data_IF_954562302522
#
_entry.id   IF_954562302522
#
_cell.length_a   1.000
_cell.length_b   1.000
_cell.length_c   1.000
_cell.angle_alpha   90.00
_cell.angle_beta   90.00
_cell.angle_gamma   90.00
#
_symmetry.space_group_name_H-M   'P 1'
#
loop_
_entity.id
_entity.type
_entity.pdbx_description
1 polymer ?
#
# COMPACT_ATOMS: atom_id res chain seq x y z
N UNK A 1 -6.11 7.09 -8.41
CA UNK A 1 -5.23 6.75 -7.61
C UNK A 1 -3.95 7.78 -8.23
N UNK A 2 -3.23 8.40 -7.68
CA UNK A 2 -2.02 9.42 -8.57
C UNK A 2 -1.15 8.50 -9.65
N UNK A 3 -0.81 7.24 -9.63
CA UNK A 3 -0.33 6.77 -10.47
C UNK A 3 -1.28 6.44 -11.63
N UNK A 4 -2.58 6.01 -11.57
CA UNK A 4 -3.61 5.87 -12.74
C UNK A 4 -3.40 7.46 -13.51
N UNK A 5 -3.19 8.75 -12.67
CA UNK A 5 -4.00 9.79 -13.22
C UNK A 5 -2.58 9.99 -14.00
N UNK A 6 -1.29 9.57 -13.82
CA UNK A 6 -0.15 9.92 -14.17
C UNK A 6 0.35 9.20 -15.78
N UNK A 7 -0.39 7.87 -15.28
CA UNK A 7 -0.80 6.64 -16.79
C UNK A 7 -1.87 7.37 -17.54
N UNK A 8 -2.89 8.00 -17.26
CA UNK A 8 -3.70 8.59 -17.96
C UNK A 8 -3.19 9.81 -18.62
N UNK A 9 -2.53 10.70 -18.20
CA UNK A 9 -1.60 11.90 -18.65
C UNK A 9 -0.54 11.74 -20.03
N UNK A 10 -0.04 9.90 -19.37
CA UNK A 10 1.03 9.52 -20.61
C UNK A 10 0.37 8.70 -21.81
N UNK A 11 -0.77 8.44 -21.71
CA UNK A 11 -1.27 7.42 -22.71
C UNK A 11 -2.79 7.78 -23.26
N UNK A 12 -2.96 8.57 -22.14
CA UNK A 12 -4.61 9.19 -22.93
C UNK A 12 -5.99 8.30 -22.44
N UNK A 13 -5.26 7.27 -22.09
CA UNK A 13 -6.58 5.69 -21.51
C UNK A 13 -6.59 5.96 -19.96
N UNK A 14 -7.89 5.47 -20.00
CA UNK A 14 -8.58 5.70 -18.44
C UNK A 14 -8.41 4.56 -17.96
N UNK A 15 -8.29 4.67 -16.31
CA UNK A 15 -8.11 2.86 -15.88
C UNK A 15 -7.93 3.48 -14.53
N UNK A 16 -8.19 2.45 -13.51
CA UNK A 16 -7.85 2.19 -12.28
C UNK A 16 -6.97 0.72 -11.78
N UNK A 17 -5.78 0.88 -11.35
CA UNK A 17 -4.76 -0.30 -11.43
C UNK A 17 -5.27 -0.84 -9.94
N UNK A 18 -5.26 -2.63 -10.24
CA UNK A 18 -6.19 -3.30 -9.30
C UNK A 18 -5.26 -3.64 -7.53
N UNK A 19 -4.23 -3.09 -7.83
CA UNK A 19 -3.74 -3.46 -6.16
C UNK A 19 -4.37 -2.22 -5.10
N UNK A 20 -4.01 -1.10 -6.14
CA UNK A 20 -5.04 0.19 -5.15
C UNK A 20 -6.21 0.05 -5.64
N UNK A 21 -7.33 -0.22 -5.94
CA UNK A 21 -8.60 -0.41 -5.75
C UNK A 21 -9.09 -0.73 -4.99
N UNK A 22 -8.54 -2.07 -5.12
CA UNK A 22 -8.77 -3.44 -4.32
C UNK A 22 -8.89 -2.82 -2.47
N UNK A 23 -8.17 -2.35 -2.25
CA UNK A 23 -7.73 -2.16 -0.68
C UNK A 23 -8.83 -0.90 -0.67
N UNK A 24 -9.39 -0.30 -1.61
CA UNK A 24 -10.70 0.63 -1.66
C UNK A 24 -12.35 -0.09 -1.56
N UNK A 25 -12.80 0.76 -0.63
CA UNK A 25 -14.51 0.06 -0.53
C UNK A 25 -15.22 0.12 -1.44
N UNK A 26 -14.64 0.64 -2.81
CA UNK A 26 -15.57 0.25 -4.02
C UNK A 26 -15.30 -1.10 -4.46
N UNK A 27 -14.54 -2.03 -4.35
CA UNK A 27 -13.84 -3.34 -4.75
C UNK A 27 -14.29 -4.15 -4.50
N UNK A 28 -14.92 -5.65 -5.04
CA UNK A 28 -15.10 -7.09 -4.53
C UNK A 28 -14.30 -7.57 -4.56
N UNK A 29 -13.15 -8.38 -3.77
CA UNK A 29 -11.95 -9.12 -3.93
C UNK A 29 -12.58 -10.35 -4.45
N UNK A 30 -13.91 -10.98 -4.52
CA UNK A 30 -14.08 -12.11 -4.81
C UNK A 30 -14.64 -11.75 -6.43
N UNK A 31 -14.80 -11.52 -6.75
CA UNK A 31 -15.51 -10.84 -8.03
C UNK A 31 -14.43 -10.01 -8.67
N UNK A 32 -13.23 -9.87 -8.33
CA UNK A 32 -12.57 -8.92 -8.91
C UNK A 32 -12.97 -7.35 -9.62
N UNK A 33 -13.92 -6.74 -9.22
CA UNK A 33 -14.84 -5.73 -10.08
C UNK A 33 -14.85 -4.68 -9.11
N UNK A 34 -15.49 -3.19 -9.40
CA UNK A 34 -16.67 -2.49 -8.93
C UNK A 34 -17.67 -3.50 -8.10
N UNK A 35 -18.69 -2.98 -6.90
CA UNK A 35 -19.55 -3.55 -6.45
C UNK A 35 -20.40 -2.36 -6.46
N UNK A 36 -21.48 -2.08 -7.05
CA UNK A 36 -22.49 -1.07 -6.64
C UNK A 36 -23.32 -1.12 -5.73
N UNK A 37 -23.45 -2.24 -4.88
CA UNK A 37 -24.06 -2.16 -3.73
C UNK A 37 -23.14 -1.55 -2.63
N UNK A 38 -21.50 -1.62 -2.67
CA UNK A 38 -21.04 -0.58 -1.70
C UNK A 38 -21.08 0.67 -1.99
N UNK A 39 -21.43 0.88 -3.60
CA UNK A 39 -21.49 2.51 -3.31
C UNK A 39 -23.19 2.92 -2.61
N UNK A 40 -24.03 2.20 -2.83
CA UNK A 40 -25.17 2.11 -2.55
C UNK A 40 -25.11 2.45 -1.06
N UNK A 41 -24.47 1.49 -0.63
CA UNK A 41 -24.31 1.49 0.86
C UNK A 41 -23.80 2.93 1.56
N UNK A 42 -22.55 3.30 0.55
CA UNK A 42 -22.01 4.13 1.27
C UNK A 42 -22.69 5.70 0.44
N UNK A 43 -23.81 5.90 0.00
CA UNK A 43 -25.05 6.79 -0.81
C UNK A 43 -24.29 7.86 -1.59
N UNK A 44 -23.55 6.97 -2.17
CA UNK A 44 -22.77 7.62 -3.71
C UNK A 44 -23.02 6.91 -4.93
N UNK A 45 -23.95 6.06 -5.27
CA UNK A 45 -24.27 5.19 -6.15
C UNK A 45 -24.31 6.00 -7.82
N UNK A 46 -24.24 7.18 -7.32
CA UNK A 46 -24.24 8.21 -8.55
C UNK A 46 -22.59 8.23 -9.00
N UNK A 47 -21.68 7.79 -9.02
CA UNK A 47 -20.37 7.65 -8.87
C UNK A 47 -20.16 6.46 -10.07
N UNK A 48 -21.35 5.46 -9.89
CA UNK A 48 -20.65 3.80 -11.06
C UNK A 48 -20.40 4.25 -12.07
N UNK A 49 -21.41 5.35 -12.85
CA UNK A 49 -20.94 5.42 -14.28
C UNK A 49 -19.47 6.22 -14.54
N UNK A 50 -19.10 7.14 -13.81
CA UNK A 50 -17.82 7.85 -13.93
C UNK A 50 -16.42 6.69 -13.17
N UNK A 51 -16.78 5.10 -12.68
CA UNK A 51 -15.83 4.89 -11.76
C UNK A 51 -15.05 4.13 -13.28
N UNK A 52 -13.51 3.91 -13.71
CA UNK A 52 -12.80 4.25 -14.97
C UNK A 52 -12.83 2.42 -14.99
N UNK A 53 -12.31 1.65 -16.24
CA UNK A 53 -12.04 0.40 -15.81
C UNK A 53 -10.92 -0.06 -14.71
N UNK A 54 -10.85 -1.50 -14.24
CA UNK A 54 -10.02 -1.92 -13.64
C UNK A 54 -8.94 -2.45 -14.55
N UNK A 55 -7.65 -2.44 -14.27
CA UNK A 55 -6.91 -2.98 -14.99
C UNK A 55 -5.48 -3.57 -14.16
N UNK A 56 -5.00 -4.52 -14.77
CA UNK A 56 -4.03 -5.62 -14.25
C UNK A 56 -3.16 -5.06 -14.21
N UNK A 57 -2.14 -4.86 -12.84
CA UNK A 57 -0.42 -4.13 -12.25
C UNK A 57 0.64 -4.15 -14.10
N UNK A 58 0.56 -5.58 -14.84
CA UNK A 58 1.20 -5.83 -15.94
C UNK A 58 0.48 -5.86 -17.17
N UNK A 59 -0.78 -5.41 -17.13
CA UNK A 59 -1.49 -5.30 -18.32
C UNK A 59 -1.14 -3.70 -18.62
N UNK A 60 -0.91 -4.22 -20.02
CA UNK A 60 -0.14 -2.72 -21.04
C UNK A 60 -1.52 -1.82 -21.08
N UNK A 61 -1.51 -0.78 -20.69
CA UNK A 61 -2.59 0.21 -20.62
C UNK A 61 -3.00 1.54 -21.42
N UNK A 62 -1.89 1.04 -22.87
CA UNK A 62 -1.86 2.47 -23.60
C UNK A 62 -0.18 2.29 -23.95
N UNK A 63 -0.14 3.75 -24.83
CA UNK A 63 1.27 3.55 -25.18
C UNK A 63 1.74 5.44 -24.71
N UNK A 64 2.68 5.83 -25.01
CA UNK A 64 3.19 6.99 -24.81
C UNK A 64 2.75 8.01 -25.90
N UNK A 65 2.05 9.10 -25.79
CA UNK A 65 1.33 9.78 -26.90
C UNK A 65 2.43 10.75 -27.36
N UNK A 66 2.65 10.72 -28.75
CA UNK A 66 3.43 12.11 -29.09
C UNK A 66 3.13 13.68 -28.72
N UNK A 67 2.35 14.04 -28.20
CA UNK A 67 2.61 15.09 -27.22
C UNK A 67 3.25 14.84 -25.84
N UNK A 68 3.03 13.77 -25.22
CA UNK A 68 3.74 13.28 -24.07
C UNK A 68 5.30 13.44 -24.62
N UNK A 69 5.31 12.69 -25.24
CA UNK A 69 6.93 12.41 -25.67
C UNK A 69 7.57 13.74 -25.65
N UNK A 70 7.17 14.81 -26.69
CA UNK A 70 7.21 16.25 -26.67
C UNK A 70 7.82 16.65 -24.95
N UNK A 71 6.85 16.61 -24.03
CA UNK A 71 6.89 17.46 -23.20
C UNK A 71 7.59 16.14 -21.81
N UNK A 72 7.55 15.38 -22.54
CA UNK A 72 8.76 14.23 -21.02
C UNK A 72 10.14 14.16 -21.69
N UNK A 73 10.44 13.99 -23.18
CA UNK A 73 11.85 13.35 -23.52
C UNK A 73 11.39 12.25 -23.52
N UNK A 74 10.46 11.33 -23.31
CA UNK A 74 10.30 9.71 -23.42
C UNK A 74 9.50 9.76 -24.74
N UNK A 75 10.02 7.73 -25.28
CA UNK A 75 10.01 8.05 -26.56
C UNK A 75 8.01 7.63 -27.03
N UNK A 76 7.84 8.39 -28.26
CA UNK A 76 6.27 7.80 -28.38
C UNK A 76 6.42 6.46 -28.94
N UNK A 77 4.85 5.70 -28.35
CA UNK A 77 5.06 4.27 -28.74
C UNK A 77 5.54 3.72 -27.56
N UNK A 78 5.98 4.11 -26.23
CA UNK A 78 6.54 2.85 -25.35
C UNK A 78 5.35 2.87 -24.68
N UNK A 79 4.92 1.12 -24.98
CA UNK A 79 4.15 0.99 -23.56
C UNK A 79 4.15 0.90 -22.44
N UNK A 80 3.00 1.39 -21.47
CA UNK A 80 2.67 1.67 -20.56
C UNK A 80 2.02 0.66 -19.47
N UNK A 81 2.10 0.03 -18.91
CA UNK A 81 1.43 -0.68 -17.94
C UNK A 81 0.74 -0.37 -16.70
N UNK A 82 -0.02 -1.34 -16.14
CA UNK A 82 -0.72 -0.63 -14.96
C UNK A 82 -0.14 0.04 -13.79
N UNK A 83 0.84 -0.55 -13.27
CA UNK A 83 1.79 -0.13 -12.23
C UNK A 83 1.58 -0.93 -10.86
N UNK A 84 1.88 0.07 -9.50
CA UNK A 84 1.28 -0.94 -8.59
C UNK A 84 0.72 -0.26 -7.51
N UNK A 85 0.52 -0.56 -6.69
CA UNK A 85 0.48 0.12 -5.33
C UNK A 85 1.53 0.45 -4.72
N UNK A 86 2.15 1.46 -4.00
CA UNK A 86 3.67 1.99 -3.36
C UNK A 86 3.75 0.45 -2.32
N UNK A 87 2.80 0.56 -1.22
CA UNK A 87 2.80 -1.05 -0.34
C UNK A 87 3.17 -1.94 -1.02
N UNK A 88 2.62 -2.33 -1.71
CA UNK A 88 2.88 -3.75 -2.23
C UNK A 88 3.69 -3.63 -3.77
N UNK A 89 4.46 -2.58 -4.65
CA UNK A 89 5.58 -1.98 -5.19
C UNK A 89 6.72 -2.55 -4.12
N UNK A 90 6.77 -2.23 -2.81
CA UNK A 90 7.70 -2.21 -1.96
C UNK A 90 7.89 -3.41 -1.19
N UNK A 91 6.33 -4.05 -1.10
CA UNK A 91 6.54 -5.65 -0.28
C UNK A 91 7.72 -6.89 -1.63
N UNK A 92 6.94 -6.26 -2.68
CA UNK A 92 7.46 -7.03 -3.91
C UNK A 92 9.12 -7.14 -4.02
N UNK A 93 9.43 -5.47 -3.88
CA UNK A 93 11.18 -5.30 -4.32
C UNK A 93 12.01 -5.96 -2.77
N UNK A 94 11.19 -5.86 -1.30
CA UNK A 94 11.31 -6.96 -0.59
C UNK A 94 11.31 -8.40 -0.49
N UNK A 95 10.98 -8.82 -1.76
CA UNK A 95 11.33 -10.19 -2.01
C UNK A 95 10.14 -11.01 -0.88
N UNK A 96 9.18 -10.21 -0.37
CA UNK A 96 7.61 -11.11 -0.68
C UNK A 96 6.55 -11.94 -1.46
N UNK A 97 6.92 -13.40 -1.26
CA UNK A 97 6.98 -14.16 -2.43
C UNK A 97 5.88 -15.14 -1.45
N UNK A 98 5.79 -15.56 -0.59
CA UNK A 98 5.14 -16.50 -0.08
C UNK A 98 4.59 -16.11 1.07
N UNK A 99 3.86 -17.04 1.90
CA UNK A 99 2.64 -16.63 2.76
C UNK A 99 3.79 -16.83 4.42
N UNK A 100 5.51 -17.63 4.28
CA UNK A 100 5.61 -17.85 5.63
C UNK A 100 6.52 -15.92 5.71
N UNK A 101 6.65 -15.49 4.78
CA UNK A 101 7.66 -14.58 4.80
C UNK A 101 6.49 -13.55 5.11
N UNK A 102 7.56 -12.15 6.02
CA UNK A 102 6.47 -11.06 6.26
C UNK A 102 7.78 -9.98 5.83
N UNK A 103 7.31 -8.50 5.39
CA UNK A 103 7.59 -7.54 4.83
C UNK A 103 7.21 -6.57 6.17
N UNK A 104 8.31 -6.24 7.08
CA UNK A 104 8.15 -5.09 8.20
C UNK A 104 9.00 -3.80 7.74
N UNK A 105 8.40 -2.58 7.14
CA UNK A 105 8.78 -1.23 7.36
C UNK A 105 8.36 -0.36 8.77
N UNK A 106 9.52 0.18 9.33
CA UNK A 106 9.56 0.40 10.65
C UNK A 106 10.04 2.01 10.20
N UNK A 107 8.76 2.71 9.43
CA UNK A 107 9.64 4.30 9.34
C UNK A 107 8.51 5.13 10.59
N UNK A 108 7.95 6.18 9.96
CA UNK A 108 6.75 7.37 10.77
C UNK A 108 5.97 6.22 11.53
N UNK A 109 5.24 5.44 9.98
CA UNK A 109 4.46 4.25 10.06
C UNK A 109 5.08 3.05 10.63
N UNK A 110 4.66 2.14 11.38
CA UNK A 110 5.21 0.35 11.25
C UNK A 110 4.05 -0.06 10.16
N UNK A 111 4.18 -1.22 9.57
CA UNK A 111 3.23 -1.81 8.45
C UNK A 111 3.74 -3.04 8.22
N UNK A 112 3.17 -3.91 8.89
CA UNK A 112 3.30 -5.14 8.47
C UNK A 112 2.79 -5.78 7.42
N UNK A 113 3.40 -6.32 6.27
CA UNK A 113 2.53 -7.00 5.20
C UNK A 113 2.83 -8.93 4.89
N UNK A 114 1.90 -9.34 5.25
CA UNK A 114 2.43 -10.63 4.61
C UNK A 114 1.25 -10.65 3.01
N UNK A 115 1.38 -12.18 2.33
CA UNK A 115 0.64 -12.86 1.39
C UNK A 115 -0.15 -13.60 2.23
N UNK A 116 -1.43 -13.59 1.43
CA UNK A 116 -2.44 -14.87 1.96
C UNK A 116 -3.40 -15.03 0.33
N UNK A 117 -3.37 -16.45 0.01
CA UNK A 117 -4.70 -17.16 -0.71
C UNK A 117 -6.20 -16.85 -0.22
N UNK A 118 -6.36 -16.12 0.37
CA UNK A 118 -7.66 -15.68 1.06
C UNK A 118 -7.55 -15.67 2.52
N UNK A 119 -9.46 -14.81 2.72
CA UNK A 119 -9.63 -14.64 4.47
C UNK A 119 -10.70 -16.14 4.81
N UNK A 120 -9.90 -16.47 5.73
CA UNK A 120 -11.36 -17.45 6.20
C UNK A 120 -12.09 -17.13 6.82
N UNK A 121 -13.35 -17.80 6.63
CA UNK A 121 -14.42 -17.22 8.00
C UNK A 121 -14.30 -17.51 9.26
N UNK A 122 -14.39 -16.49 9.83
CA UNK A 122 -14.21 -16.06 11.29
C UNK A 122 -13.28 -15.92 12.04
N UNK A 123 -12.17 -15.75 11.36
CA UNK A 123 -10.40 -14.96 11.12
C UNK A 123 -10.85 -13.65 11.68
N UNK A 124 -10.13 -13.13 12.72
CA UNK A 124 -9.57 -11.95 12.27
C UNK A 124 -9.58 -11.05 11.30
N UNK A 125 -10.15 -9.79 10.87
CA UNK A 125 -10.03 -9.38 9.58
C UNK A 125 -8.37 -8.42 10.25
N UNK A 126 -7.58 -8.32 8.88
CA UNK A 126 -6.47 -7.47 8.75
C UNK A 126 -6.80 -6.20 8.82
N UNK A 127 -6.11 -5.48 9.52
CA UNK A 127 -6.46 -3.19 9.09
C UNK A 127 -6.31 -3.45 7.13
N UNK A 128 -5.91 -3.90 6.28
CA UNK A 128 -5.70 -4.03 5.30
C UNK A 128 -5.81 -4.87 4.63
N UNK A 129 -6.60 -5.51 3.46
CA UNK A 129 -6.77 -6.55 2.71
C UNK A 129 -6.85 -6.02 1.32
N UNK A 130 -5.89 -6.51 0.50
CA UNK A 130 -5.69 -6.12 -1.35
C UNK A 130 -5.21 -7.22 -2.42
N UNK A 131 -5.25 -7.10 -3.55
CA UNK A 131 -4.55 -7.95 -4.36
C UNK A 131 -2.87 -7.68 -4.54
N UNK A 132 -2.57 -8.84 -4.73
CA UNK A 132 -1.30 -9.06 -4.60
C UNK A 132 -1.02 -9.10 -6.26
N UNK A 133 0.57 -9.31 -6.81
CA UNK A 133 0.74 -8.91 -7.95
C UNK A 133 0.30 -10.62 -8.91
N UNK A 134 0.02 -11.70 -7.85
CA UNK A 134 0.06 -12.37 -8.37
C UNK A 134 -1.45 -13.20 -8.57
N UNK A 135 -2.45 -13.53 -9.28
CA UNK A 135 -3.50 -14.18 -9.49
C UNK A 135 -3.95 -15.12 -7.75
N UNK A 136 -5.20 -15.07 -7.47
CA UNK A 136 -5.34 -15.79 -6.44
C UNK A 136 -4.65 -15.29 -5.24
N UNK A 137 -3.45 -14.45 -5.55
CA UNK A 137 -3.26 -13.87 -4.04
C UNK A 137 -3.14 -12.11 -3.56
N UNK A 138 -3.28 -12.13 -2.61
CA UNK A 138 -4.12 -11.29 -1.54
C UNK A 138 -2.94 -10.65 -0.67
N UNK A 139 -2.79 -9.42 -0.91
CA UNK A 139 -1.85 -8.57 0.28
C UNK A 139 -2.80 -8.21 1.92
N UNK A 140 -1.67 -8.25 2.43
CA UNK A 140 -2.91 -8.08 3.96
C UNK A 140 -1.50 -7.36 5.19
N UNK A 141 -2.32 -6.30 5.26
CA UNK A 141 -1.47 -5.43 5.95
C UNK A 141 -2.01 -4.66 7.74
N UNK A 142 -1.29 -4.95 8.22
CA UNK A 142 -0.88 -4.16 10.02
C UNK A 142 -0.31 -3.19 10.20
N UNK A 143 -0.82 -2.16 10.18
CA UNK A 143 -0.33 -0.77 10.19
C UNK A 143 -0.36 -0.14 11.41
N UNK A 144 0.43 0.96 12.07
CA UNK A 144 0.55 1.35 13.20
C UNK A 144 0.81 2.77 12.76
N UNK A 145 0.18 3.79 12.81
CA UNK A 145 0.59 5.23 11.91
C UNK A 145 1.69 6.00 13.23
N UNK A 146 1.70 5.33 14.29
CA UNK A 146 3.25 5.86 15.06
C UNK A 146 3.92 4.83 15.50
N UNK A 147 5.46 4.87 15.10
CA UNK A 147 6.46 4.07 15.27
C UNK A 147 7.48 5.01 15.42
N UNK A 148 8.12 5.36 14.33
CA UNK A 148 9.49 6.51 14.42
C UNK A 148 9.21 7.15 15.03
N UNK A 149 7.88 8.44 14.99
CA UNK A 149 7.39 9.06 15.56
C UNK A 149 6.98 9.31 16.71
N UNK A 150 7.14 8.02 17.42
CA UNK A 150 6.38 8.13 19.14
C UNK A 150 8.16 8.35 19.47
N UNK A 151 9.64 7.69 18.78
CA UNK A 151 10.71 7.57 19.13
C UNK A 151 11.73 9.61 19.54
N UNK A 152 11.12 10.14 18.13
CA UNK A 152 11.05 11.23 18.32
C UNK A 152 9.92 12.42 19.06
N UNK A 153 9.14 12.14 19.35
CA UNK A 153 8.27 12.48 20.52
C UNK A 153 9.08 12.45 21.52
N UNK A 154 9.52 10.84 21.83
CA UNK A 154 10.03 11.10 23.16
C UNK A 154 11.25 11.60 23.47
N UNK A 155 11.89 11.13 22.35
CA UNK A 155 13.65 12.35 22.35
C UNK A 155 13.38 13.62 22.53
N UNK A 156 12.63 14.43 22.53
CA UNK A 156 12.12 15.83 22.25
C UNK A 156 11.68 16.80 23.70
N UNK A 157 11.32 15.60 24.50
CA UNK A 157 10.88 15.69 25.70
C UNK A 157 12.21 15.89 26.92
N UNK A 158 13.05 15.27 26.43
CA UNK A 158 14.54 15.03 27.15
C UNK A 158 15.67 16.27 26.53
N UNK A 159 14.99 16.91 25.77
CA UNK A 159 16.07 17.78 24.70
C UNK A 159 17.23 17.33 24.05
N UNK A 160 18.03 17.80 23.95
CA UNK A 160 19.11 17.12 22.53
C UNK A 160 19.91 15.80 22.49
N UNK A 161 19.18 14.88 22.51
CA UNK A 161 19.71 13.64 23.16
C UNK A 161 20.10 13.25 21.38
N UNK A 162 21.20 12.24 21.26
CA UNK A 162 21.41 12.07 19.55
C UNK A 162 20.96 10.93 19.07
N UNK A 163 20.39 9.85 18.58
CA UNK A 163 20.18 8.72 18.02
C UNK A 163 21.58 7.41 18.43
N UNK A 164 22.58 7.90 18.48
CA UNK A 164 23.71 7.31 18.99
C UNK A 164 23.63 7.36 20.48
N UNK A 165 23.36 8.39 21.39
CA UNK A 165 23.43 8.10 22.61
C UNK A 165 22.33 7.00 23.05
N UNK A 166 21.05 7.31 22.66
CA UNK A 166 19.74 6.40 22.87
C UNK A 166 20.36 5.08 22.95
N UNK A 167 20.57 4.39 21.51
CA UNK A 167 21.67 3.11 20.69
C UNK A 167 22.63 2.71 21.77
N UNK A 168 23.58 3.84 22.44
CA UNK A 168 24.28 2.75 23.30
C UNK A 168 23.68 2.65 24.65
N UNK A 169 22.63 4.12 25.05
CA UNK A 169 22.03 3.36 26.48
C UNK A 169 20.90 1.88 26.23
N UNK A 170 20.69 1.92 25.16
CA UNK A 170 19.47 0.83 24.86
C UNK A 170 20.36 -0.72 24.66
N UNK A 171 21.45 -0.90 23.97
CA UNK A 171 22.27 -2.13 24.15
C UNK A 171 22.94 -2.24 25.43
N UNK A 172 22.41 -1.11 26.29
CA UNK A 172 23.53 -1.47 27.81
C UNK A 172 22.49 -2.21 28.54
N UNK A 173 20.98 -2.10 28.21
CA UNK A 173 19.94 -2.84 29.00
C UNK A 173 19.68 -4.12 28.75
N UNK A 174 19.52 -4.85 29.97
CA UNK A 174 19.36 -6.47 29.61
C UNK A 174 17.79 -6.69 28.42
N UNK A 175 18.27 -7.86 27.75
CA UNK A 175 17.28 -8.19 26.29
C UNK A 175 15.83 -8.12 26.88
N UNK A 176 15.55 -8.48 28.56
CA UNK A 176 14.12 -8.68 28.88
C UNK A 176 14.44 -8.06 30.52
N UNK A 177 12.98 -7.87 30.70
CA UNK A 177 12.80 -7.55 32.28
C UNK A 177 12.39 -6.52 32.22
N UNK A 178 11.89 -5.25 31.12
CA UNK A 178 11.57 -4.52 31.73
C UNK A 178 9.88 -4.72 32.09
N UNK A 179 9.39 -3.49 32.94
CA UNK A 179 8.23 -3.44 33.94
C UNK A 179 7.60 -2.15 33.19
N UNK A 180 8.18 -1.73 32.10
CA UNK A 180 7.23 -0.48 31.47
C UNK A 180 6.70 -0.75 30.17
N UNK A 181 5.55 -0.65 30.03
CA UNK A 181 4.90 -0.62 28.83
C UNK A 181 4.67 0.68 28.44
N UNK A 182 4.92 0.78 26.76
CA UNK A 182 4.54 2.05 26.18
C UNK A 182 3.46 1.94 25.38
N UNK A 183 2.41 2.61 25.19
CA UNK A 183 1.22 2.40 24.98
C UNK A 183 1.55 3.41 23.38
N UNK A 184 1.55 2.92 21.88
CA UNK A 184 1.72 4.28 21.02
C UNK A 184 0.77 4.89 20.13
N UNK A 185 -0.05 5.55 21.33
CA UNK A 185 -1.16 5.77 20.43
C UNK A 185 -0.82 7.17 20.83
N UNK A 186 -0.37 8.63 20.36
CA UNK A 186 0.19 9.82 20.17
C UNK A 186 -0.92 10.64 18.86
#
# INVERSE_FOLDING_TARGET
MTHDYLRWCLTGVKGCEESNISESNLYNMSRGEYDPCLTDWLGIAEINHALPPVVGSAEICGEITAQTAVLTGLKAGTPVVGGLCDVVSTALCAGLEDEFTLNAVMGTWAVTSGITHGLRDGEAHPYVYGRYVNDGQFIVHEASPTSSGNLEWFTAQWGEISFAEINQAVASLPKAGGDLFFLPFL
#
